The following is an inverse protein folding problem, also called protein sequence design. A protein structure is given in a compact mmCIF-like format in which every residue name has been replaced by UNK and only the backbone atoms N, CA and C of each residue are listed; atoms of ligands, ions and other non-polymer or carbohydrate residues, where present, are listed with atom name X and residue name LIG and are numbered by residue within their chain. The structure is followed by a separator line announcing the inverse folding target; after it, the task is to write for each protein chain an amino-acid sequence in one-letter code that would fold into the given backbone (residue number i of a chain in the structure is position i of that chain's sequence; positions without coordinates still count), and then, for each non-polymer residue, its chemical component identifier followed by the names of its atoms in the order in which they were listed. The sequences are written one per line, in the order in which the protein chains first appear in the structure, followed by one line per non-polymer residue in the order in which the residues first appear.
data_IF_737560507162
#
_entry.id   IF_737560507162
#
_cell.length_a   1.000
_cell.length_b   1.000
_cell.length_c   1.000
_cell.angle_alpha   90.00
_cell.angle_beta   90.00
_cell.angle_gamma   90.00
#
_symmetry.space_group_name_H-M   'P 1'
#
loop_
_entity.id
_entity.type
_entity.pdbx_description
1 polymer ?
#
# COMPACT_ATOMS: atom_id res chain seq x y z
N UNK A 1 -86.49 53.80 39.36
CA UNK A 1 -87.44 53.07 38.10
C UNK A 1 -86.55 52.72 37.09
N UNK A 2 -85.94 51.51 36.27
CA UNK A 2 -86.38 50.47 36.72
C UNK A 2 -85.22 49.07 36.00
N UNK A 3 -84.46 48.49 36.95
CA UNK A 3 -84.19 47.12 36.41
C UNK A 3 -85.42 46.06 35.56
N UNK A 4 -85.04 45.30 34.88
CA UNK A 4 -84.24 44.37 34.54
C UNK A 4 -84.04 44.12 33.14
N UNK A 5 -82.68 42.93 32.27
CA UNK A 5 -82.93 41.73 32.16
C UNK A 5 -81.38 41.49 32.15
N UNK A 6 -81.54 40.11 32.49
CA UNK A 6 -80.20 39.11 32.81
C UNK A 6 -80.58 37.72 31.86
N UNK A 7 -79.80 38.17 30.80
CA UNK A 7 -79.26 36.38 30.32
C UNK A 7 -77.64 36.48 30.17
N UNK A 8 -77.21 35.05 30.62
CA UNK A 8 -76.46 34.00 29.96
C UNK A 8 -74.88 34.58 29.54
N UNK A 9 -74.21 34.79 30.53
CA UNK A 9 -72.97 34.08 30.36
C UNK A 9 -72.11 32.78 31.33
N UNK A 10 -72.46 32.12 30.02
CA UNK A 10 -71.85 30.58 30.53
C UNK A 10 -70.17 31.24 30.52
N UNK A 11 -69.59 30.19 32.04
CA UNK A 11 -67.66 30.22 31.24
C UNK A 11 -67.76 29.60 30.11
N UNK A 12 -66.98 30.31 29.12
CA UNK A 12 -66.52 29.84 28.04
C UNK A 12 -65.00 28.99 28.67
N UNK A 13 -64.73 27.97 28.82
CA UNK A 13 -63.50 27.04 29.23
C UNK A 13 -62.87 27.74 28.10
N UNK A 14 -61.60 27.75 28.72
CA UNK A 14 -60.27 28.30 27.59
C UNK A 14 -60.21 26.98 26.89
N UNK A 15 -60.11 27.74 25.15
CA UNK A 15 -59.50 26.27 24.23
C UNK A 15 -58.82 26.16 24.41
N UNK A 16 -58.67 24.06 24.18
CA UNK A 16 -57.73 23.35 24.68
C UNK A 16 -56.17 24.08 24.08
N UNK A 17 -55.59 23.83 24.73
CA UNK A 17 -53.50 24.12 23.97
C UNK A 17 -53.40 23.31 23.19
N UNK A 18 -53.10 23.91 21.98
CA UNK A 18 -53.12 23.46 20.48
C UNK A 18 -52.15 22.15 20.91
N UNK A 19 -52.50 20.97 20.80
CA UNK A 19 -51.76 19.76 21.04
C UNK A 19 -50.77 19.88 19.68
N UNK A 20 -49.61 20.04 19.19
CA UNK A 20 -48.34 20.25 18.60
C UNK A 20 -48.33 18.93 18.40
N UNK A 21 -49.46 18.53 16.77
CA UNK A 21 -49.38 17.38 16.28
C UNK A 21 -48.11 17.25 16.13
N UNK A 22 -47.74 16.19 16.73
CA UNK A 22 -46.11 16.03 16.54
C UNK A 22 -45.91 15.21 15.17
N UNK A 23 -44.48 15.96 14.32
CA UNK A 23 -43.98 14.97 12.72
C UNK A 23 -44.87 13.59 12.68
N UNK A 24 -44.26 12.87 14.17
CA UNK A 24 -44.68 11.24 13.97
C UNK A 24 -46.48 10.97 13.95
N UNK A 25 -47.28 12.07 14.23
CA UNK A 25 -48.45 11.80 14.01
C UNK A 25 -49.08 12.20 12.29
N UNK A 26 -48.26 12.88 12.26
CA UNK A 26 -48.60 13.50 10.71
C UNK A 26 -48.11 12.25 9.26
N UNK A 27 -46.69 12.03 9.58
CA UNK A 27 -46.02 10.75 8.60
C UNK A 27 -47.24 8.98 9.24
N UNK A 28 -48.19 9.49 9.71
CA UNK A 28 -49.23 8.54 9.64
C UNK A 28 -48.75 7.54 10.49
N UNK A 29 -47.59 6.97 11.08
CA UNK A 29 -46.80 5.62 11.90
C UNK A 29 -48.21 5.27 13.06
N UNK A 30 -47.64 3.76 12.71
CA UNK A 30 -48.35 2.99 13.31
C UNK A 30 -48.43 3.20 15.08
N UNK A 31 -49.25 3.22 15.90
CA UNK A 31 -49.44 3.46 17.32
C UNK A 31 -47.81 3.03 18.03
N UNK A 32 -47.91 1.86 17.76
CA UNK A 32 -46.88 0.70 18.82
C UNK A 32 -45.54 1.41 18.64
N UNK A 33 -45.16 1.85 16.60
CA UNK A 33 -43.81 2.97 16.49
C UNK A 33 -43.98 4.04 17.31
N UNK A 34 -45.23 4.77 16.97
CA UNK A 34 -44.74 6.22 18.07
C UNK A 34 -44.10 6.06 19.76
N UNK A 35 -45.52 5.33 20.04
CA UNK A 35 -44.97 4.95 21.51
C UNK A 35 -43.53 4.32 21.52
N UNK A 36 -43.30 3.56 20.66
CA UNK A 36 -41.76 3.03 20.82
C UNK A 36 -40.53 4.30 20.78
N UNK A 37 -40.53 5.19 19.61
CA UNK A 37 -39.96 5.96 19.55
C UNK A 37 -39.97 7.37 21.01
N UNK A 38 -41.08 7.38 21.03
CA UNK A 38 -40.89 8.41 22.05
C UNK A 38 -40.40 7.86 23.68
N UNK A 39 -40.30 6.24 23.79
CA UNK A 39 -39.96 5.78 24.58
C UNK A 39 -38.73 6.08 24.84
N UNK A 40 -37.93 5.70 23.88
CA UNK A 40 -36.52 5.33 23.17
C UNK A 40 -36.15 6.54 22.91
N UNK A 41 -36.61 7.68 22.68
CA UNK A 41 -36.25 9.12 21.89
C UNK A 41 -34.85 9.33 22.57
N UNK A 42 -34.51 9.43 24.01
CA UNK A 42 -32.88 9.49 24.26
C UNK A 42 -31.93 8.88 23.70
N UNK A 43 -32.30 7.54 23.94
CA UNK A 43 -31.62 6.49 23.27
C UNK A 43 -31.00 6.75 21.94
N UNK A 44 -31.83 6.75 20.86
CA UNK A 44 -32.06 6.94 19.72
C UNK A 44 -31.51 7.55 19.09
N UNK A 45 -31.54 9.45 20.50
CA UNK A 45 -30.58 10.33 19.82
C UNK A 45 -29.07 10.38 20.16
N UNK A 46 -28.66 9.17 21.00
CA UNK A 46 -27.03 8.81 21.74
C UNK A 46 -26.36 8.09 20.79
N UNK A 47 -27.75 7.17 20.21
CA UNK A 47 -27.26 6.02 18.88
C UNK A 47 -26.66 7.02 17.74
N UNK A 48 -27.46 7.78 17.58
CA UNK A 48 -27.13 8.73 16.59
C UNK A 48 -26.21 9.61 16.82
N UNK A 49 -25.84 10.38 17.50
CA UNK A 49 -24.66 10.93 17.73
C UNK A 49 -23.20 10.55 17.60
N UNK A 50 -23.31 9.14 18.21
CA UNK A 50 -22.43 8.04 18.22
C UNK A 50 -21.95 7.90 17.12
N UNK A 51 -23.15 7.60 15.75
CA UNK A 51 -22.87 7.17 14.92
C UNK A 51 -22.22 8.60 13.53
N UNK A 52 -23.32 9.46 13.97
CA UNK A 52 -22.35 10.29 13.30
C UNK A 52 -20.99 11.14 13.66
N UNK A 53 -20.71 10.84 15.00
CA UNK A 53 -19.23 11.20 15.18
C UNK A 53 -18.07 10.09 14.72
N UNK A 54 -18.60 8.58 14.95
CA UNK A 54 -17.61 7.65 13.97
C UNK A 54 -17.49 8.15 12.68
N UNK A 55 -19.01 8.81 12.07
CA UNK A 55 -18.25 8.84 10.71
C UNK A 55 -17.10 10.27 10.32
N UNK A 56 -17.87 10.92 11.35
CA UNK A 56 -17.14 12.28 11.16
C UNK A 56 -15.15 11.97 11.56
N UNK A 57 -15.07 10.87 12.31
CA UNK A 57 -13.66 10.39 13.10
C UNK A 57 -13.29 9.90 12.05
N UNK A 58 -13.87 8.83 10.72
CA UNK A 58 -13.53 8.33 9.56
C UNK A 58 -13.46 9.22 8.83
N UNK A 59 -14.12 9.81 8.15
CA UNK A 59 -13.74 10.85 7.32
C UNK A 59 -12.52 11.89 7.63
N UNK A 60 -12.62 12.27 9.01
CA UNK A 60 -11.07 12.72 9.26
C UNK A 60 -9.81 11.88 9.45
N UNK A 61 -10.00 10.65 9.12
CA UNK A 61 -8.63 9.84 9.20
C UNK A 61 -8.53 9.78 7.74
N UNK A 62 -9.54 9.27 7.32
CA UNK A 62 -9.51 9.04 5.40
C UNK A 62 -8.73 10.75 5.22
N UNK A 63 -9.73 11.49 4.64
CA UNK A 63 -8.98 13.40 4.61
C UNK A 63 -7.58 13.26 5.03
N UNK A 64 -6.83 13.28 6.29
CA UNK A 64 -5.75 13.15 6.52
C UNK A 64 -4.59 12.11 5.90
N UNK A 65 -5.38 11.37 6.05
CA UNK A 65 -4.47 10.21 5.12
C UNK A 65 -3.86 11.10 3.28
N UNK A 66 -4.97 10.65 3.12
CA UNK A 66 -4.94 11.58 1.49
C UNK A 66 -4.37 12.83 1.58
N UNK A 67 -4.37 13.51 2.39
CA UNK A 67 -3.38 14.70 2.39
C UNK A 67 -2.21 14.35 2.11
N UNK A 68 -1.66 13.40 3.23
CA UNK A 68 -0.06 13.16 3.59
C UNK A 68 0.32 12.27 2.63
N UNK A 69 -0.57 11.38 1.71
CA UNK A 69 -0.30 10.67 0.52
C UNK A 69 0.07 11.76 -0.33
N UNK A 70 -0.33 12.77 -0.67
CA UNK A 70 -0.40 13.87 -2.03
C UNK A 70 0.88 14.44 -2.03
N UNK A 71 1.34 14.90 -0.32
CA UNK A 71 2.78 15.97 0.20
C UNK A 71 3.42 14.82 -0.14
N UNK A 72 3.57 13.16 0.52
CA UNK A 72 4.49 12.75 0.21
C UNK A 72 5.07 12.39 -1.01
N UNK A 73 3.99 12.42 -2.15
CA UNK A 73 4.13 12.69 -3.63
C UNK A 73 4.93 13.35 -4.44
N UNK A 74 4.19 14.03 -3.95
CA UNK A 74 4.64 15.56 -4.34
C UNK A 74 6.04 15.88 -3.81
N UNK A 75 6.81 15.56 -2.80
CA UNK A 75 7.81 15.89 -2.08
C UNK A 75 8.84 14.70 -2.72
N UNK A 76 8.89 13.68 -3.20
CA UNK A 76 9.27 11.94 -3.57
C UNK A 76 10.09 12.66 -5.28
N UNK A 77 8.68 13.04 -5.93
CA UNK A 77 8.64 14.19 -6.84
C UNK A 77 9.99 14.91 -7.18
N UNK A 78 9.65 15.83 -5.83
CA UNK A 78 10.21 17.77 -6.01
C UNK A 78 12.36 16.60 -5.82
N UNK A 79 11.86 15.61 -4.81
CA UNK A 79 13.52 15.23 -4.52
C UNK A 79 14.05 14.45 -6.02
N UNK A 80 13.79 14.02 -6.51
CA UNK A 80 14.00 13.38 -7.74
C UNK A 80 14.59 14.35 -8.55
N UNK A 81 13.85 15.36 -8.97
CA UNK A 81 14.44 16.23 -9.98
C UNK A 81 15.25 17.49 -9.12
N UNK A 82 15.31 16.75 -7.94
CA UNK A 82 16.90 18.15 -7.91
C UNK A 82 17.83 17.84 -8.02
N UNK A 83 18.74 18.69 -8.87
CA UNK A 83 19.75 19.02 -9.23
C UNK A 83 21.31 18.82 -8.11
N UNK A 84 20.49 19.36 -6.82
CA UNK A 84 21.49 19.23 -5.45
C UNK A 84 20.74 18.94 -4.22
N UNK A 85 21.44 18.37 -3.08
CA UNK A 85 20.30 18.40 -1.65
C UNK A 85 19.81 16.92 -2.08
N UNK A 86 19.59 15.96 -3.45
CA UNK A 86 18.27 14.98 -3.41
C UNK A 86 18.72 14.64 -2.53
N UNK A 87 19.68 13.81 -1.25
CA UNK A 87 19.58 12.99 -0.08
C UNK A 87 18.75 13.88 1.22
N UNK A 88 18.73 15.20 1.18
CA UNK A 88 18.49 15.71 2.55
C UNK A 88 17.06 16.18 2.31
N UNK A 89 16.42 16.19 1.29
CA UNK A 89 15.04 16.18 0.76
C UNK A 89 14.50 14.98 0.94
N UNK A 90 15.44 13.49 0.39
CA UNK A 90 14.50 12.60 0.72
C UNK A 90 14.28 12.24 1.89
N UNK A 91 15.72 12.46 3.11
CA UNK A 91 15.63 12.29 4.17
C UNK A 91 14.54 13.02 5.26
N UNK A 92 14.36 14.39 4.48
CA UNK A 92 13.32 15.01 5.16
C UNK A 92 11.57 14.48 4.84
N UNK A 93 11.70 14.05 3.59
CA UNK A 93 10.45 13.38 3.36
C UNK A 93 10.04 12.25 4.09
N UNK A 94 11.24 11.48 4.72
CA UNK A 94 11.09 9.91 5.48
C UNK A 94 10.56 10.65 7.08
N UNK A 95 11.26 12.16 7.12
CA UNK A 95 10.75 12.27 8.68
C UNK A 95 9.10 13.28 8.69
N UNK A 96 8.81 13.51 7.61
CA UNK A 96 7.56 13.70 7.43
C UNK A 96 6.29 13.41 7.16
N UNK A 97 6.57 12.29 6.10
CA UNK A 97 5.43 11.25 5.91
C UNK A 97 6.13 9.88 5.37
N UNK A 98 7.07 9.04 6.48
CA UNK A 98 7.76 7.72 6.85
C UNK A 98 6.86 6.97 6.63
N UNK A 99 5.33 7.47 6.98
CA UNK A 99 4.07 6.06 6.63
C UNK A 99 3.24 6.21 5.34
N UNK A 100 4.07 6.63 4.61
CA UNK A 100 3.45 6.71 2.61
C UNK A 100 3.83 6.23 1.82
N UNK A 101 3.97 4.88 0.92
CA UNK A 101 4.45 4.67 -0.14
C UNK A 101 5.31 5.38 -0.73
N UNK A 102 5.80 6.68 -0.69
CA UNK A 102 5.87 7.90 -1.32
C UNK A 102 8.09 7.50 -0.10
N UNK A 103 7.41 7.22 0.67
CA UNK A 103 8.57 6.87 2.06
C UNK A 103 9.11 5.74 1.27
N UNK A 104 8.65 4.41 1.38
CA UNK A 104 9.27 3.70 0.71
C UNK A 104 10.19 3.62 -0.37
N UNK A 105 9.52 4.75 -1.21
CA UNK A 105 10.59 4.99 -2.35
C UNK A 105 11.73 5.55 -2.39
N UNK A 106 11.49 6.26 -1.18
CA UNK A 106 12.37 7.71 -0.55
C UNK A 106 13.83 6.64 0.07
N UNK A 107 13.34 5.46 0.43
CA UNK A 107 14.28 4.46 1.09
C UNK A 107 15.29 3.98 0.07
N UNK A 108 14.34 3.30 -1.06
CA UNK A 108 15.30 3.02 -2.30
C UNK A 108 15.98 4.05 -3.03
N UNK A 109 15.79 5.05 -2.94
CA UNK A 109 16.13 6.12 -3.49
C UNK A 109 17.85 6.54 -2.67
N UNK A 110 17.65 6.33 -1.47
CA UNK A 110 18.62 6.67 -0.85
C UNK A 110 19.55 5.33 -0.36
N UNK A 111 18.93 4.48 -0.52
CA UNK A 111 20.17 3.43 -0.54
C UNK A 111 20.48 3.20 -2.35
N UNK A 112 20.24 3.55 -3.37
CA UNK A 112 20.74 3.62 -4.65
C UNK A 112 22.26 4.66 -4.67
N UNK A 113 21.53 5.91 -3.68
CA UNK A 113 22.62 6.98 -3.53
C UNK A 113 23.79 6.33 -2.31
N UNK A 114 23.59 5.45 -1.70
CA UNK A 114 24.64 4.89 -0.79
C UNK A 114 25.61 3.89 -1.74
N UNK A 115 24.97 2.85 -2.85
CA UNK A 115 25.39 2.27 -3.60
C UNK A 115 26.47 2.82 -4.31
N UNK A 116 26.02 4.26 -5.05
CA UNK A 116 26.64 5.41 -6.10
C UNK A 116 27.75 5.56 -5.33
N UNK A 117 27.89 6.03 -3.73
CA UNK A 117 28.58 6.16 -3.00
C UNK A 117 29.42 5.15 -2.89
N UNK A 118 29.87 3.74 -2.94
CA UNK A 118 30.17 3.25 -2.60
C UNK A 118 30.11 2.64 -1.29
N UNK A 119 29.12 3.05 -0.30
CA UNK A 119 28.53 2.45 0.64
C UNK A 119 27.88 1.41 0.78
N UNK A 120 28.34 0.51 0.45
CA UNK A 120 27.37 -1.01 -0.08
C UNK A 120 26.50 -1.30 1.35
N UNK A 121 27.43 -1.10 2.99
CA UNK A 121 27.00 -1.93 3.61
C UNK A 121 25.92 -0.87 4.11
N UNK A 122 25.54 0.53 4.21
CA UNK A 122 24.58 1.41 4.28
C UNK A 122 23.52 0.84 2.93
N UNK A 123 23.36 0.72 1.84
CA UNK A 123 22.67 0.33 0.93
C UNK A 123 21.80 -0.70 1.42
N UNK A 124 22.60 -2.05 1.52
CA UNK A 124 22.12 -3.15 1.84
C UNK A 124 21.22 -3.15 3.27
N UNK A 125 21.34 -2.10 4.07
CA UNK A 125 20.83 -1.75 5.10
C UNK A 125 19.27 -1.33 4.81
N UNK A 126 19.62 -0.44 4.21
CA UNK A 126 18.28 0.28 3.75
C UNK A 126 17.31 -0.77 2.72
N UNK A 127 18.08 -1.42 2.00
CA UNK A 127 17.04 -1.87 0.88
C UNK A 127 16.32 -3.35 2.16
N UNK A 128 17.00 -3.81 3.01
CA UNK A 128 16.97 -4.52 4.01
C UNK A 128 15.44 -4.03 4.50
N UNK A 129 15.88 -2.63 5.25
CA UNK A 129 14.65 -1.79 5.81
C UNK A 129 13.05 -1.57 5.36
N UNK A 130 13.18 -1.43 3.66
CA UNK A 130 12.29 -1.46 2.87
C UNK A 130 11.88 -2.98 2.99
N UNK A 131 12.49 -4.09 2.53
CA UNK A 131 11.54 -5.07 2.15
C UNK A 131 11.00 -5.69 3.33
N UNK A 132 11.59 -5.48 4.59
CA UNK A 132 10.86 -5.60 5.82
C UNK A 132 9.46 -5.07 5.93
N UNK A 133 8.97 -3.76 5.70
CA UNK A 133 7.91 -3.03 5.36
C UNK A 133 7.10 -3.54 4.34
N UNK A 134 7.65 -4.33 3.47
CA UNK A 134 6.77 -4.81 2.17
C UNK A 134 5.70 -5.86 2.37
N UNK A 135 4.10 -5.11 2.06
CA UNK A 135 3.19 -6.18 1.84
C UNK A 135 3.75 -7.42 0.58
N UNK A 136 3.16 -8.49 1.03
CA UNK A 136 2.92 -9.54 -0.03
C UNK A 136 2.13 -8.66 -1.20
N UNK A 137 2.89 -9.14 -2.42
CA UNK A 137 2.72 -8.85 -3.77
C UNK A 137 3.09 -7.34 -3.90
N UNK A 138 3.98 -6.47 -3.36
CA UNK A 138 4.68 -5.66 -3.65
C UNK A 138 5.21 -5.62 -4.92
N UNK A 139 4.89 -4.36 -6.09
CA UNK A 139 5.66 -4.31 -6.85
C UNK A 139 7.01 -4.00 -6.63
N UNK A 140 7.14 -3.21 -5.72
CA UNK A 140 8.55 -3.13 -5.64
C UNK A 140 9.42 -4.52 -4.60
N UNK A 141 8.91 -5.36 -4.24
CA UNK A 141 9.87 -6.41 -3.77
C UNK A 141 10.88 -6.80 -4.81
N UNK A 142 10.15 -7.69 -6.29
CA UNK A 142 10.80 -7.78 -6.79
C UNK A 142 12.12 -7.29 -7.48
N UNK A 143 12.20 -5.62 -7.05
CA UNK A 143 13.27 -4.61 -7.40
C UNK A 143 14.30 -4.90 -6.52
N UNK A 144 13.98 -4.61 -5.24
CA UNK A 144 14.39 -4.80 -3.89
C UNK A 144 15.39 -6.17 -3.83
N UNK A 145 14.67 -7.07 -4.21
CA UNK A 145 15.06 -8.67 -3.62
C UNK A 145 16.33 -8.53 -4.53
N UNK A 146 16.23 -7.64 -6.11
CA UNK A 146 17.16 -8.46 -7.07
C UNK A 146 18.21 -7.07 -6.82
N UNK A 147 18.29 -6.15 -6.59
CA UNK A 147 19.04 -4.97 -5.44
C UNK A 147 19.82 -6.04 -4.62
N UNK A 148 19.39 -6.41 -3.48
CA UNK A 148 19.95 -6.97 -2.57
C UNK A 148 21.30 -8.07 -2.85
N UNK A 149 19.96 -9.18 -3.79
CA UNK A 149 20.98 -9.90 -4.57
C UNK A 149 22.62 -9.40 -5.12
N UNK A 150 22.67 -8.33 -5.83
CA UNK A 150 23.65 -7.86 -6.47
C UNK A 150 24.24 -7.50 -5.73
N UNK A 151 24.05 -6.52 -4.65
CA UNK A 151 25.31 -6.10 -3.42
C UNK A 151 25.38 -7.42 -2.30
N UNK A 152 25.05 -8.15 -2.11
CA UNK A 152 25.58 -9.69 -1.79
C UNK A 152 26.49 -10.18 -2.28
N UNK A 153 26.43 -10.33 -3.87
CA UNK A 153 26.91 -11.05 -4.88
C UNK A 153 27.99 -10.55 -4.59
N UNK A 154 28.46 -9.00 -4.90
CA UNK A 154 29.31 -8.66 -5.06
C UNK A 154 30.33 -8.36 -4.00
N UNK A 155 29.60 -8.84 -2.74
CA UNK A 155 30.38 -8.70 -1.65
C UNK A 155 30.85 -10.31 -1.39
N UNK A 156 30.81 -10.99 -2.15
CA UNK A 156 31.31 -12.34 -2.17
C UNK A 156 30.38 -13.29 -1.39
N UNK A 157 29.22 -13.19 -0.78
CA UNK A 157 27.99 -13.53 -0.03
C UNK A 157 27.01 -14.15 -0.37
N UNK A 158 27.64 -15.31 -0.90
CA UNK A 158 26.62 -15.76 -2.22
C UNK A 158 25.79 -16.65 -1.29
N UNK A 159 25.64 -16.90 -0.28
CA UNK A 159 24.34 -17.99 0.52
C UNK A 159 22.87 -16.96 0.64
N UNK A 160 23.72 -15.54 1.21
CA UNK A 160 22.52 -14.56 1.14
C UNK A 160 21.88 -13.68 -0.12
N UNK A 161 22.90 -13.94 -0.97
CA UNK A 161 22.71 -13.69 -2.51
C UNK A 161 21.51 -14.43 -3.18
N UNK A 162 21.69 -16.06 -3.09
CA UNK A 162 21.33 -17.04 -3.62
C UNK A 162 19.39 -17.10 -2.73
N UNK A 163 19.69 -16.53 -1.35
CA UNK A 163 18.47 -16.47 -0.34
C UNK A 163 17.67 -15.50 -1.35
N UNK A 164 17.92 -14.13 -1.19
CA UNK A 164 17.27 -13.52 -2.10
C UNK A 164 16.85 -13.81 -3.64
N UNK A 165 17.96 -14.60 -4.40
CA UNK A 165 17.70 -15.04 -6.03
C UNK A 165 16.37 -15.89 -5.47
N UNK A 166 16.50 -16.82 -4.52
CA UNK A 166 15.07 -18.02 -4.14
C UNK A 166 13.57 -17.30 -4.35
N UNK A 167 14.04 -16.29 -3.03
CA UNK A 167 12.76 -15.67 -3.10
C UNK A 167 11.88 -14.71 -4.36
N UNK A 168 12.98 -14.12 -5.21
CA UNK A 168 12.44 -13.51 -6.43
C UNK A 168 11.77 -14.78 -7.06
N UNK A 169 12.91 -16.22 -8.04
CA UNK A 169 12.17 -17.35 -8.50
C UNK A 169 10.55 -17.92 -8.22
N UNK A 170 10.52 -17.53 -6.84
CA UNK A 170 8.67 -17.88 -6.33
C UNK A 170 7.93 -16.71 -6.39
N UNK A 171 8.29 -15.40 -7.45
CA UNK A 171 7.32 -14.11 -7.92
C UNK A 171 6.88 -14.94 -9.61
N UNK A 172 5.61 -14.45 -9.92
CA UNK A 172 5.20 -14.68 -10.79
C UNK A 172 6.07 -13.81 -12.43
N UNK A 173 6.16 -14.21 -13.19
CA UNK A 173 7.12 -13.48 -14.26
C UNK A 173 8.82 -13.18 -13.79
N UNK A 174 8.75 -13.68 -12.80
CA UNK A 174 10.63 -13.24 -12.33
C UNK A 174 11.40 -14.33 -11.90
N UNK A 175 11.11 -15.93 -12.67
CA UNK A 175 11.81 -16.97 -12.09
C UNK A 175 12.88 -16.93 -13.28
N UNK A 176 12.83 -16.60 -14.63
CA UNK A 176 13.86 -16.71 -15.45
C UNK A 176 14.87 -15.17 -14.61
N UNK A 177 14.81 -14.42 -14.55
CA UNK A 177 15.52 -13.61 -14.08
C UNK A 177 16.58 -13.84 -13.07
N UNK A 178 15.80 -14.49 -12.10
CA UNK A 178 16.40 -15.50 -10.88
C UNK A 178 17.25 -16.57 -11.03
N UNK A 179 16.99 -17.24 -11.75
CA UNK A 179 17.32 -18.54 -12.24
C UNK A 179 18.98 -17.95 -13.11
N UNK A 180 19.35 -17.56 -14.38
CA UNK A 180 20.06 -16.72 -14.95
C UNK A 180 20.87 -15.75 -13.72
N UNK A 181 20.52 -14.56 -12.85
CA UNK A 181 21.75 -14.42 -11.65
C UNK A 181 21.95 -15.96 -10.98
N UNK A 182 21.18 -17.04 -9.88
CA UNK A 182 21.84 -17.70 -9.27
C UNK A 182 22.47 -19.02 -10.39
N UNK A 183 22.72 -19.19 -11.83
CA UNK A 183 23.48 -19.21 -12.60
C UNK A 183 24.90 -18.96 -13.04
N UNK A 184 25.18 -17.11 -12.96
CA UNK A 184 25.93 -16.41 -12.81
C UNK A 184 26.72 -16.95 -11.75
N UNK A 185 25.94 -16.72 -10.81
CA UNK A 185 26.55 -17.06 -9.35
C UNK A 185 27.38 -18.27 -8.44
N UNK A 186 26.91 -19.79 -9.66
CA UNK A 186 27.83 -20.59 -9.36
C UNK A 186 28.41 -21.18 -10.34
N UNK A 187 28.60 -20.55 -11.02
CA UNK A 187 29.63 -20.44 -12.41
C UNK A 187 30.59 -19.80 -11.88
N UNK A 188 30.57 -18.24 -10.84
CA UNK A 188 31.60 -17.87 -10.56
C UNK A 188 32.26 -18.44 -9.14
N UNK A 189 31.68 -19.18 -8.65
CA UNK A 189 32.28 -20.26 -7.74
C UNK A 189 32.63 -21.88 -8.05
N UNK A 190 32.59 -21.62 -9.58
CA UNK A 190 33.21 -22.67 -10.42
C UNK A 190 32.12 -24.06 -10.03
N UNK A 191 31.15 -24.06 -9.61
CA UNK A 191 29.94 -24.75 -9.41
C UNK A 191 29.65 -25.33 -10.86
N UNK A 192 30.12 -26.36 -11.94
CA UNK A 192 29.75 -25.93 -13.30
C UNK A 192 28.44 -26.62 -13.19
N UNK A 193 28.15 -27.43 -12.64
CA UNK A 193 26.46 -28.54 -12.91
C UNK A 193 25.54 -27.80 -12.47
N UNK A 194 25.48 -27.23 -10.96
CA UNK A 194 24.56 -26.10 -10.67
C UNK A 194 23.98 -25.06 -11.12
N UNK A 195 25.16 -24.53 -12.29
CA UNK A 195 25.32 -23.36 -13.24
C UNK A 195 24.43 -23.68 -14.37
N UNK A 196 24.85 -24.89 -14.83
CA UNK A 196 24.27 -25.49 -16.09
C UNK A 196 22.97 -25.98 -15.69
N UNK A 197 22.37 -26.74 -14.46
CA UNK A 197 21.02 -26.46 -14.43
C UNK A 197 20.14 -25.15 -14.27
N UNK A 198 20.64 -24.05 -13.68
CA UNK A 198 20.12 -22.65 -13.34
C UNK A 198 19.75 -22.19 -14.88
N UNK A 199 20.94 -22.33 -15.73
CA UNK A 199 20.84 -21.77 -17.30
C UNK A 199 19.70 -22.44 -18.13
N UNK A 200 19.53 -23.64 -17.61
CA UNK A 200 18.48 -24.51 -18.20
C UNK A 200 16.83 -24.20 -17.76
N UNK A 201 16.91 -23.96 -16.84
CA UNK A 201 15.57 -23.57 -16.14
C UNK A 201 15.41 -22.13 -16.99
N UNK A 202 16.46 -21.50 -17.21
CA UNK A 202 16.09 -19.73 -17.57
C UNK A 202 15.70 -20.25 -19.29
N UNK A 203 16.62 -21.11 -19.71
CA UNK A 203 16.16 -21.35 -21.76
C UNK A 203 14.52 -22.24 -21.32
N UNK A 204 14.49 -22.89 -20.16
CA UNK A 204 13.00 -23.43 -20.39
C UNK A 204 12.17 -22.46 -19.99
N UNK A 205 12.21 -21.24 -19.05
CA UNK A 205 10.87 -21.01 -18.57
C UNK A 205 10.51 -19.44 -19.97
N UNK A 206 12.14 -19.22 -20.41
CA UNK A 206 12.04 -18.08 -21.33
C UNK A 206 11.10 -18.92 -22.83
N UNK A 207 11.68 -20.24 -22.76
CA UNK A 207 11.03 -20.77 -24.40
C UNK A 207 9.44 -20.64 -24.63
N UNK A 208 8.86 -20.70 -22.95
CA UNK A 208 6.98 -20.81 -23.10
C UNK A 208 6.57 -19.30 -23.51
N UNK A 209 7.63 -18.36 -22.71
CA UNK A 209 7.13 -17.44 -23.26
C UNK A 209 7.35 -16.76 -24.67
N UNK A 210 8.17 -17.52 -25.15
CA UNK A 210 8.68 -16.83 -26.70
C UNK A 210 7.50 -17.26 -28.09
N UNK A 211 6.57 -18.07 -27.65
CA UNK A 211 5.28 -18.57 -28.36
C UNK A 211 4.52 -17.20 -28.69
N UNK A 212 4.43 -16.36 -27.73
CA UNK A 212 3.78 -15.13 -27.51
C UNK A 212 4.22 -14.03 -28.22
N UNK A 213 5.76 -13.08 -28.34
CA UNK A 213 6.01 -12.39 -27.97
C UNK A 213 7.58 -12.26 -28.93
N UNK A 214 8.23 -13.06 -29.67
CA UNK A 214 9.14 -13.36 -30.95
C UNK A 214 10.55 -13.43 -30.04
N UNK A 215 11.53 -13.85 -30.86
CA UNK A 215 13.25 -13.87 -30.34
C UNK A 215 13.85 -13.79 -29.53
N UNK A 216 14.10 -14.20 -28.51
CA UNK A 216 14.96 -13.55 -26.85
C UNK A 216 16.28 -13.76 -26.98
N UNK A 217 17.19 -12.50 -27.26
CA UNK A 217 18.70 -12.66 -27.67
C UNK A 217 19.19 -13.02 -26.38
N UNK A 218 18.94 -13.30 -25.22
CA UNK A 218 19.32 -13.18 -23.66
C UNK A 218 19.11 -14.97 -23.64
N UNK A 219 18.07 -15.35 -24.26
CA UNK A 219 18.01 -16.98 -24.46
C UNK A 219 19.53 -17.42 -25.63
N UNK A 220 19.55 -16.94 -26.39
CA UNK A 220 20.33 -17.60 -27.03
C UNK A 220 21.66 -17.19 -27.03
N UNK A 221 22.17 -16.45 -26.23
CA UNK A 221 23.56 -16.20 -25.36
C UNK A 221 23.45 -16.99 -24.65
N UNK A 222 22.59 -17.61 -23.75
CA UNK A 222 22.77 -18.28 -22.82
C UNK A 222 22.72 -19.65 -23.21
N UNK A 223 21.91 -20.56 -24.10
CA UNK A 223 22.43 -21.81 -24.72
C UNK A 223 23.49 -21.63 -25.70
N UNK A 224 24.06 -20.57 -25.79
CA UNK A 224 25.74 -20.72 -26.66
C UNK A 224 26.92 -20.52 -25.29
N UNK A 225 26.63 -19.96 -24.78
CA UNK A 225 27.19 -19.93 -23.13
C UNK A 225 26.97 -21.67 -22.74
N UNK A 226 25.97 -22.20 -22.51
CA UNK A 226 26.12 -23.85 -21.94
C UNK A 226 26.63 -24.63 -22.73
N UNK A 227 26.42 -24.12 -24.32
CA UNK A 227 27.15 -25.08 -25.19
C UNK A 227 28.95 -25.05 -24.56
N UNK A 228 29.51 -24.01 -24.51
CA UNK A 228 30.94 -24.04 -24.08
C UNK A 228 31.38 -24.34 -22.82
N UNK A 229 30.26 -24.07 -22.04
CA UNK A 229 30.40 -24.63 -20.87
C UNK A 229 30.66 -26.28 -20.77
N UNK A 230 29.65 -26.81 -21.70
CA UNK A 230 29.77 -28.66 -21.61
C UNK A 230 30.97 -29.06 -22.28
N UNK A 231 31.51 -27.62 -23.43
CA UNK A 231 33.01 -28.74 -24.17
C UNK A 231 34.06 -28.64 -23.51
N UNK A 232 34.28 -27.62 -22.55
CA UNK A 232 35.49 -27.59 -21.39
C UNK A 232 35.28 -28.83 -20.29
#
# INVERSE_FOLDING_TARGET
MAEPNSAGRTPQEPPPLYHEAGLLEEFNLPPKVIRYLRAHQRQLWTIFGLALALVLVLAGIDSYRGHRLKKGAEALDAALHAESGQREQLEKLLADYGATPSALWAEVELARLDEQAGKTEAAVSRYQAVLDKLKRDSKLEPLVLGKLAGLEENRKHWDAALGYLKRLEGIAGRAPDAALAMGRIYETQGKKAEALAMYKKFVEATAISLEESGVDQRRQMIMSHMELMQAR
#
